data_IF_564859109827
#
_entry.id   IF_564859109827
#
_cell.length_a   1.000
_cell.length_b   1.000
_cell.length_c   1.000
_cell.angle_alpha   90.00
_cell.angle_beta   90.00
_cell.angle_gamma   90.00
#
_symmetry.space_group_name_H-M   'P 1'
#
loop_
_entity.id
_entity.type
_entity.pdbx_description
1 polymer ?
#
# COMPACT_ATOMS: atom_id res chain seq x y z
N UNK A 1 -9.75 -9.70 22.51
CA UNK A 1 -10.51 -8.39 21.49
C UNK A 1 -10.65 -9.24 20.71
N UNK A 2 -11.83 -9.85 19.98
CA UNK A 2 -11.96 -9.90 18.93
C UNK A 2 -11.98 -8.82 17.48
N UNK A 3 -11.03 -8.57 16.77
CA UNK A 3 -10.64 -7.15 15.87
C UNK A 3 -11.30 -8.43 15.05
N UNK A 4 -13.11 -8.20 14.31
CA UNK A 4 -13.04 -7.83 13.06
C UNK A 4 -12.26 -7.74 11.84
N UNK A 5 -11.81 -8.89 10.70
CA UNK A 5 -10.69 -8.51 9.79
C UNK A 5 -11.01 -7.12 9.39
N UNK A 6 -10.16 -6.16 8.81
CA UNK A 6 -10.00 -4.99 8.70
C UNK A 6 -10.37 -5.08 6.90
N UNK A 7 -11.60 -4.14 6.58
CA UNK A 7 -11.81 -3.75 5.05
C UNK A 7 -11.01 -3.47 4.18
N UNK A 8 -10.95 -4.05 2.60
CA UNK A 8 -9.89 -3.93 2.01
C UNK A 8 -9.69 -2.07 1.82
N UNK A 9 -11.19 -1.20 1.96
CA UNK A 9 -11.12 -0.13 2.00
C UNK A 9 -10.29 0.65 3.21
N UNK A 10 -10.08 -0.12 4.86
CA UNK A 10 -9.66 0.52 5.59
C UNK A 10 -7.94 0.52 5.54
N UNK A 11 -7.30 -0.52 4.69
CA UNK A 11 -6.08 -1.09 3.89
C UNK A 11 -5.74 0.21 3.66
N UNK A 12 -6.62 0.41 2.03
CA UNK A 12 -6.50 1.25 1.30
C UNK A 12 -6.51 2.79 1.91
N UNK A 13 -7.48 2.86 2.79
CA UNK A 13 -7.02 4.07 3.41
C UNK A 13 -5.44 4.22 4.00
N UNK A 14 -4.93 3.14 4.47
CA UNK A 14 -3.86 3.33 5.53
C UNK A 14 -2.84 3.76 4.20
N UNK A 15 -2.74 3.30 2.82
CA UNK A 15 -1.90 4.33 2.00
C UNK A 15 -1.99 5.49 1.84
N UNK A 16 -3.57 6.04 1.86
CA UNK A 16 -4.07 7.40 1.43
C UNK A 16 -2.72 8.12 2.23
N UNK A 17 -3.33 7.59 4.01
CA UNK A 17 -2.81 8.61 5.38
C UNK A 17 -1.63 8.51 5.33
N UNK A 18 -0.40 7.28 4.90
CA UNK A 18 0.68 7.50 4.95
C UNK A 18 1.15 8.51 3.93
N UNK A 19 0.70 8.48 2.97
CA UNK A 19 1.23 9.38 0.95
C UNK A 19 0.42 11.01 1.92
N UNK A 20 -0.57 11.11 2.59
CA UNK A 20 -0.52 12.47 3.30
C UNK A 20 0.50 13.17 3.82
N UNK A 21 0.33 12.41 4.81
CA UNK A 21 1.33 12.61 6.26
C UNK A 21 3.11 12.79 5.42
N UNK A 22 3.50 11.45 4.78
CA UNK A 22 4.60 11.77 3.99
C UNK A 22 4.90 12.80 3.83
N UNK A 23 4.40 13.00 2.47
CA UNK A 23 4.50 14.59 2.03
C UNK A 23 4.32 15.84 2.72
N UNK A 24 3.03 15.91 3.75
CA UNK A 24 3.22 16.89 4.72
C UNK A 24 4.01 17.47 5.63
N UNK A 25 4.46 16.35 5.70
CA UNK A 25 6.10 16.33 6.78
C UNK A 25 7.00 16.86 6.05
N UNK A 26 7.21 16.32 4.79
CA UNK A 26 8.78 16.73 3.41
C UNK A 26 8.59 18.37 3.22
N UNK A 27 6.82 18.71 3.63
CA UNK A 27 6.80 19.81 3.06
C UNK A 27 6.89 19.85 1.61
N UNK A 28 6.77 18.68 0.80
CA UNK A 28 7.43 18.68 -0.77
C UNK A 28 6.69 16.96 -0.95
N UNK A 29 6.53 16.88 -1.93
CA UNK A 29 5.76 16.12 -2.95
C UNK A 29 4.35 15.86 -3.42
N UNK A 30 4.06 15.04 -4.14
CA UNK A 30 2.67 14.53 -4.69
C UNK A 30 1.81 13.43 -4.44
N UNK A 31 1.21 14.09 -3.19
CA UNK A 31 0.40 13.03 -2.72
C UNK A 31 -1.13 12.27 -3.88
N UNK A 32 -1.07 12.77 -4.46
CA UNK A 32 -2.44 12.72 -5.56
C UNK A 32 -2.54 11.41 -5.85
N UNK A 33 -1.26 11.02 -6.67
CA UNK A 33 -0.87 9.44 -7.67
C UNK A 33 -1.47 8.61 -6.53
N UNK A 34 -0.52 8.41 -5.45
CA UNK A 34 -0.50 7.33 -4.54
C UNK A 34 -2.09 7.22 -3.70
N UNK A 35 -2.77 8.38 -3.36
CA UNK A 35 -4.04 8.36 -3.17
C UNK A 35 -4.82 7.65 -3.64
N UNK A 36 -4.73 8.12 -5.09
CA UNK A 36 -5.66 8.07 -6.62
C UNK A 36 -5.27 6.25 -6.54
N UNK A 37 -4.57 5.66 -6.44
CA UNK A 37 -3.82 4.74 -6.83
C UNK A 37 -4.31 3.25 -5.56
N UNK A 38 -4.47 3.81 -4.34
CA UNK A 38 -4.45 3.16 -3.14
C UNK A 38 -5.30 1.45 -3.42
N UNK A 39 -6.51 2.06 -3.96
CA UNK A 39 -7.66 0.64 -4.10
C UNK A 39 -6.60 0.03 -5.43
N UNK A 40 -6.38 -0.07 -6.13
CA UNK A 40 -5.75 -0.98 -6.87
C UNK A 40 -4.42 -1.49 -6.44
N UNK A 41 -3.51 -0.91 -5.91
CA UNK A 41 -2.38 -1.00 -4.78
C UNK A 41 -2.84 -2.36 -3.58
N UNK A 42 -3.99 -2.31 -2.79
CA UNK A 42 -4.15 -3.34 -2.23
C UNK A 42 -4.82 -4.45 -2.71
N UNK A 43 -5.62 -4.56 -3.96
CA UNK A 43 -5.89 -5.51 -4.98
C UNK A 43 -4.83 -6.22 -5.35
N UNK A 44 -4.04 -5.58 -5.92
CA UNK A 44 -2.39 -6.30 -7.16
C UNK A 44 -1.70 -6.55 -5.43
N UNK A 45 -1.22 -5.76 -4.27
CA UNK A 45 -0.08 -6.93 -3.69
C UNK A 45 -0.52 -7.52 -2.79
N UNK A 46 -2.24 -7.23 -2.15
CA UNK A 46 -2.46 -8.96 -1.20
C UNK A 46 -3.24 -9.38 -1.70
N UNK A 47 -3.74 -9.71 -3.23
CA UNK A 47 -4.28 -10.50 -4.28
C UNK A 47 -3.96 -11.56 -4.85
N UNK A 48 -2.83 -10.89 -5.62
CA UNK A 48 -2.01 -11.39 -6.73
C UNK A 48 -0.48 -11.64 -6.59
N UNK A 49 0.24 -10.38 -6.28
CA UNK A 49 1.34 -10.12 -6.28
C UNK A 49 2.48 -11.32 -5.96
N UNK A 50 3.54 -12.29 -6.26
CA UNK A 50 4.07 -12.88 -6.21
C UNK A 50 5.40 -12.30 -6.15
N UNK A 51 5.71 -12.37 -4.33
CA UNK A 51 6.68 -11.12 -4.57
C UNK A 51 7.28 -12.15 -2.76
N UNK A 52 8.38 -11.98 -2.39
CA UNK A 52 8.88 -12.25 -0.95
C UNK A 52 9.58 -10.84 -0.05
N UNK A 53 8.99 -9.87 0.47
CA UNK A 53 9.53 -8.93 1.31
C UNK A 53 10.62 -9.27 2.34
N UNK A 54 10.68 -10.15 2.65
CA UNK A 54 12.23 -10.79 3.23
C UNK A 54 13.61 -11.31 2.48
N UNK A 55 12.99 -11.72 1.07
CA UNK A 55 14.15 -11.98 0.04
C UNK A 55 13.60 -11.06 -1.69
N UNK A 56 13.87 -9.96 -1.61
CA UNK A 56 13.31 -9.08 -2.73
C UNK A 56 14.35 -9.86 -3.90
N UNK A 57 15.55 -10.04 -3.41
CA UNK A 57 16.62 -10.36 -5.06
C UNK A 57 16.01 -12.33 -5.32
N UNK A 58 14.84 -12.67 -4.76
CA UNK A 58 14.15 -13.91 -5.25
C UNK A 58 14.15 -13.49 -7.00
N UNK A 59 14.42 -14.97 -6.96
CA UNK A 59 14.77 -15.04 -9.11
C UNK A 59 13.09 -14.90 -9.53
N UNK A 60 12.40 -15.34 -8.83
CA UNK A 60 10.80 -15.88 -9.75
C UNK A 60 9.70 -14.83 -8.91
N UNK A 61 10.20 -14.08 -8.19
CA UNK A 61 8.94 -12.99 -7.93
C UNK A 61 8.83 -11.76 -9.12
N UNK A 62 7.54 -11.59 -9.02
CA UNK A 62 6.79 -10.77 -10.47
C UNK A 62 7.35 -9.67 -9.82
N UNK A 63 7.23 -8.57 -11.15
CA UNK A 63 7.88 -7.57 -11.29
C UNK A 63 6.88 -5.99 -11.64
#
# INVERSE_FOLDING_TARGET
>A
MDHAPLSRKHLANAIRALSMDGVQKANSGHPGAPMGMADIAEVLWRGHLNHNPSNPEWADRDR
#
